data_IF_292102632382
#
_entry.id   IF_292102632382
#
_cell.length_a   1.000
_cell.length_b   1.000
_cell.length_c   1.000
_cell.angle_alpha   90.00
_cell.angle_beta   90.00
_cell.angle_gamma   90.00
#
_symmetry.space_group_name_H-M   'P 1'
#
loop_
_entity.id
_entity.type
_entity.pdbx_description
1 polymer ?
#
# COMPACT_ATOMS: atom_id res chain seq x y z
N UNK A 1 -12.28 9.44 23.48
CA UNK A 1 -10.99 8.43 22.25
C UNK A 1 -9.76 9.15 22.26
N UNK A 2 -8.88 8.65 22.50
CA UNK A 2 -7.56 8.66 22.30
C UNK A 2 -7.60 8.67 20.84
N UNK A 3 -6.80 10.11 20.44
CA UNK A 3 -6.71 10.64 19.02
C UNK A 3 -5.26 9.56 18.50
N UNK A 4 -5.52 8.80 17.70
CA UNK A 4 -4.54 8.31 17.08
C UNK A 4 -4.12 9.12 16.34
N UNK A 5 -2.66 9.50 16.59
CA UNK A 5 -1.96 10.48 15.81
C UNK A 5 -1.38 9.74 14.42
N UNK A 6 -2.02 9.59 12.97
CA UNK A 6 -1.48 8.60 11.65
C UNK A 6 -0.61 9.46 11.62
N UNK A 7 0.80 9.45 11.26
CA UNK A 7 1.48 10.17 10.83
C UNK A 7 2.06 9.23 9.11
N UNK A 8 1.50 9.72 8.27
CA UNK A 8 2.12 9.25 6.57
C UNK A 8 3.61 9.87 6.43
N UNK A 9 4.36 8.90 5.98
CA UNK A 9 5.68 9.82 5.88
C UNK A 9 5.94 9.45 4.39
N UNK A 10 6.34 10.61 3.70
CA UNK A 10 6.32 10.69 2.24
C UNK A 10 7.84 10.59 1.95
N UNK A 11 8.25 9.22 1.65
CA UNK A 11 9.27 8.77 1.04
C UNK A 11 9.45 8.77 -0.77
N UNK A 12 10.92 8.85 -1.06
CA UNK A 12 10.97 8.98 -2.57
C UNK A 12 11.35 7.52 -3.15
N UNK A 13 11.13 7.44 -4.41
CA UNK A 13 10.49 6.22 -5.25
C UNK A 13 11.90 5.29 -5.39
N UNK A 14 12.85 5.98 -4.96
CA UNK A 14 14.05 5.07 -4.64
C UNK A 14 13.89 4.32 -3.23
N UNK A 15 13.68 5.18 -2.16
CA UNK A 15 13.65 4.28 -0.93
C UNK A 15 11.95 3.71 -1.15
N UNK A 16 10.83 3.44 -1.71
CA UNK A 16 9.59 3.00 -1.91
C UNK A 16 10.26 1.56 -2.64
N UNK A 17 11.07 2.09 -4.00
CA UNK A 17 11.33 0.42 -4.47
C UNK A 17 12.61 -0.62 -3.61
N UNK A 18 12.69 -0.21 -2.80
CA UNK A 18 14.35 -0.86 -1.73
C UNK A 18 13.01 -1.39 -0.98
N UNK A 19 12.00 -0.48 -0.29
CA UNK A 19 11.06 -1.36 0.95
C UNK A 19 10.14 -2.12 0.49
N UNK A 20 9.42 -2.09 -1.10
CA UNK A 20 8.91 -3.09 -2.06
C UNK A 20 9.96 -4.36 -1.95
N UNK A 21 10.97 -4.09 -2.21
CA UNK A 21 11.98 -5.98 -2.32
C UNK A 21 12.03 -6.01 -0.95
N UNK A 22 12.47 -5.21 -0.08
CA UNK A 22 12.30 -6.24 1.26
C UNK A 22 11.04 -6.64 1.41
N UNK A 23 10.13 -6.38 1.69
CA UNK A 23 8.53 -6.29 1.30
C UNK A 23 8.06 -7.99 0.85
N UNK A 24 8.90 -8.01 -0.30
CA UNK A 24 8.63 -9.53 -1.24
C UNK A 24 8.02 -9.15 -2.70
N UNK A 25 8.38 -7.95 -2.72
CA UNK A 25 7.54 -7.29 -4.07
C UNK A 25 8.90 -6.71 -5.38
N UNK A 26 8.83 -6.47 -6.55
CA UNK A 26 9.14 -6.02 -7.13
C UNK A 26 8.70 -4.75 -8.30
N UNK A 27 9.15 -4.05 -8.89
CA UNK A 27 8.75 -2.91 -9.61
C UNK A 27 9.38 -2.92 -11.03
N UNK A 28 8.37 -3.03 -12.17
CA UNK A 28 8.87 -3.29 -14.09
C UNK A 28 8.94 -2.09 -14.09
N UNK A 29 9.35 -1.99 -15.81
CA UNK A 29 9.86 -0.78 -16.21
C UNK A 29 8.84 0.29 -16.51
N UNK A 30 7.35 -0.12 -15.95
CA UNK A 30 6.51 0.58 -16.21
C UNK A 30 5.76 1.05 -14.94
N UNK A 31 6.83 0.95 -14.06
CA UNK A 31 6.16 1.24 -12.50
C UNK A 31 5.23 0.43 -11.65
N UNK A 32 4.61 -0.82 -12.30
CA UNK A 32 3.81 -1.46 -11.75
C UNK A 32 4.42 -2.55 -10.74
N UNK A 33 3.60 -2.81 -9.61
CA UNK A 33 4.22 -3.55 -8.98
C UNK A 33 3.80 -5.53 -9.12
N UNK A 34 4.59 -6.09 -8.40
CA UNK A 34 4.17 -7.42 -8.83
C UNK A 34 4.99 -8.39 -7.65
N UNK A 35 4.44 -9.29 -7.35
CA UNK A 35 4.65 -10.14 -6.15
C UNK A 35 5.91 -11.30 -6.31
N UNK A 36 7.05 -10.93 -5.88
CA UNK A 36 8.53 -11.59 -6.22
C UNK A 36 7.99 -13.37 -6.04
N UNK A 37 7.45 -14.08 -5.59
CA UNK A 37 6.82 -15.19 -5.14
C UNK A 37 5.80 -15.79 -6.56
N UNK A 38 5.06 -14.84 -6.37
CA UNK A 38 3.71 -15.64 -7.53
C UNK A 38 4.21 -14.95 -9.32
N UNK A 39 5.02 -13.99 -9.19
CA UNK A 39 5.26 -13.04 -10.57
C UNK A 39 3.75 -12.73 -11.47
N UNK A 40 2.90 -12.33 -10.16
CA UNK A 40 1.69 -11.87 -10.65
C UNK A 40 1.51 -10.35 -10.29
N UNK A 41 1.11 -9.74 -11.01
CA UNK A 41 0.60 -8.18 -10.77
C UNK A 41 0.35 -8.23 -8.66
N UNK A 42 0.27 -6.91 -8.38
CA UNK A 42 -0.43 -6.90 -7.09
C UNK A 42 -1.61 -6.00 -7.70
N UNK A 43 -2.64 -6.47 -7.10
CA UNK A 43 -3.90 -5.95 -7.61
C UNK A 43 -3.97 -5.21 -5.98
N UNK A 44 -4.60 -4.40 -5.51
CA UNK A 44 -5.28 -3.63 -4.87
C UNK A 44 -6.41 -4.19 -4.28
N UNK A 45 -6.55 -4.46 -3.38
CA UNK A 45 -7.23 -5.34 -2.61
C UNK A 45 -9.01 -4.41 -2.44
N UNK A 46 -8.43 -3.19 -2.53
CA UNK A 46 -9.86 -2.39 -2.52
C UNK A 46 -10.52 -1.62 -4.30
N UNK A 47 -8.97 -1.47 -4.74
CA UNK A 47 -9.93 -0.69 -6.07
C UNK A 47 -10.09 -2.10 -7.04
N UNK A 48 -9.49 -3.61 -6.85
CA UNK A 48 -9.43 -4.74 -7.76
C UNK A 48 -8.29 -4.32 -8.75
N UNK A 49 -7.87 -2.97 -8.67
CA UNK A 49 -6.74 -2.71 -10.21
C UNK A 49 -5.03 -2.98 -9.71
N UNK A 50 -4.41 -2.78 -10.26
CA UNK A 50 -2.82 -3.15 -10.25
C UNK A 50 -2.53 -1.81 -10.01
N UNK A 51 -1.41 -1.88 -9.01
CA UNK A 51 -0.93 -0.86 -8.31
C UNK A 51 0.59 -0.25 -9.15
N UNK A 52 0.60 1.03 -8.90
CA UNK A 52 1.70 1.39 -9.65
C UNK A 52 2.42 1.93 -8.19
N UNK A 53 3.69 2.19 -8.45
CA UNK A 53 4.77 2.00 -7.15
C UNK A 53 4.56 3.46 -6.87
N UNK A 54 4.29 4.96 -8.22
CA UNK A 54 3.76 6.17 -8.09
C UNK A 54 2.64 6.60 -7.12
N UNK A 55 1.57 5.85 -7.03
CA UNK A 55 0.44 5.95 -6.46
C UNK A 55 0.13 4.57 -5.38
N UNK A 56 0.98 4.04 -4.83
CA UNK A 56 1.66 3.15 -3.85
C UNK A 56 1.37 3.89 -2.58
N UNK A 57 0.65 3.38 -1.92
CA UNK A 57 0.96 3.57 -0.22
C UNK A 57 1.01 2.14 0.60
N UNK A 58 2.47 1.74 1.78
CA UNK A 58 2.35 1.02 2.36
C UNK A 58 1.56 1.60 4.09
N UNK A 59 0.91 0.54 4.46
CA UNK A 59 0.17 0.84 5.46
C UNK A 59 0.55 0.50 6.90
N UNK A 60 0.72 1.22 7.94
CA UNK A 60 1.35 1.03 9.03
C UNK A 60 0.95 -0.24 9.82
N UNK A 61 1.92 -0.70 10.03
CA UNK A 61 1.16 -2.21 11.20
C UNK A 61 0.88 -3.43 9.96
N UNK A 62 0.99 -3.39 8.37
CA UNK A 62 0.69 -4.12 7.61
C UNK A 62 1.96 -4.52 6.36
N UNK A 63 1.69 -4.86 5.91
CA UNK A 63 1.90 -5.63 4.14
C UNK A 63 1.32 -5.04 3.22
N UNK A 64 0.30 -4.62 3.50
CA UNK A 64 -0.86 -4.31 2.63
C UNK A 64 -0.26 -2.66 1.66
N UNK A 65 -0.41 -3.49 0.58
CA UNK A 65 -0.13 -2.10 -0.60
C UNK A 65 -1.48 -1.68 -1.40
N UNK A 66 -1.62 -0.14 -1.31
CA UNK A 66 -3.29 0.06 -1.96
C UNK A 66 -2.81 1.15 -2.78
N UNK A 67 -3.40 1.48 -3.81
CA UNK A 67 -3.54 2.56 -4.43
C UNK A 67 -3.76 3.39 -3.58
N UNK A 68 -3.41 5.00 -3.58
CA UNK A 68 -3.63 6.32 -2.99
C UNK A 68 -4.47 7.00 -3.88
N UNK A 69 -5.57 6.88 -4.32
CA UNK A 69 -6.86 6.97 -4.38
C UNK A 69 -7.91 7.64 -2.87
N UNK A 70 -8.26 8.70 -3.36
CA UNK A 70 -9.67 9.09 -2.37
C UNK A 70 -10.34 8.01 -1.82
N UNK A 71 -10.73 7.53 -2.52
CA UNK A 71 -11.94 6.12 -2.16
C UNK A 71 -11.03 4.90 -1.40
N UNK A 72 -9.80 4.81 -2.01
CA UNK A 72 -8.89 3.69 -1.44
C UNK A 72 -8.38 4.20 -0.31
N UNK A 73 -7.91 5.26 0.41
CA UNK A 73 -7.84 5.67 1.89
C UNK A 73 -9.08 5.96 2.77
N UNK A 74 -10.06 6.38 1.89
CA UNK A 74 -11.23 5.69 2.94
C UNK A 74 -11.82 4.78 3.34
N UNK A 75 -11.70 3.94 2.11
CA UNK A 75 -12.21 2.47 2.39
C UNK A 75 -11.19 1.65 3.45
N UNK A 76 -9.90 1.90 3.60
CA UNK A 76 -9.24 1.00 4.37
C UNK A 76 -9.11 1.77 5.87
N UNK A 77 -9.37 3.53 5.79
CA UNK A 77 -9.32 3.35 7.11
C UNK A 77 -10.79 3.11 7.94
N UNK A 78 -11.71 2.94 7.14
CA UNK A 78 -13.24 2.41 7.25
C UNK A 78 -12.93 1.01 8.64
N UNK A 79 -12.03 -0.06 7.81
CA UNK A 79 -12.17 -1.35 7.98
C UNK A 79 -11.18 -1.02 9.07
N UNK A 80 -9.91 -0.31 9.02
CA UNK A 80 -8.61 -0.34 9.95
C UNK A 80 -9.29 0.26 11.41
N UNK A 81 -10.24 1.43 11.15
CA UNK A 81 -11.05 1.61 13.01
C UNK A 81 -12.20 0.76 13.01
N UNK A 82 -12.72 -0.16 12.22
CA UNK A 82 -13.45 -0.83 12.67
C UNK A 82 -12.52 -2.12 13.27
N UNK A 83 -11.60 -2.69 12.97
CA UNK A 83 -10.97 -3.29 13.72
C UNK A 83 -10.04 -3.12 14.76
N UNK A 84 -9.50 -1.58 15.33
CA UNK A 84 -9.06 -1.09 16.17
C UNK A 84 -10.18 -1.01 17.53
N UNK A 85 -11.72 -0.64 16.97
CA UNK A 85 -12.67 -0.26 17.91
C UNK A 85 -13.86 -1.66 18.66
N UNK A 86 -13.59 -2.54 17.99
CA UNK A 86 -13.86 -3.86 18.61
C UNK A 86 -12.87 -5.15 18.60
#
# INVERSE_FOLDING_TARGET
>A
MNDIDVKFENINIEQKTALMDILGYYVDEKGIIFDKKTKMQHICPITDESVSIDNASILPGSTIIINTTELSLSEYFTDFFEKILN
#
